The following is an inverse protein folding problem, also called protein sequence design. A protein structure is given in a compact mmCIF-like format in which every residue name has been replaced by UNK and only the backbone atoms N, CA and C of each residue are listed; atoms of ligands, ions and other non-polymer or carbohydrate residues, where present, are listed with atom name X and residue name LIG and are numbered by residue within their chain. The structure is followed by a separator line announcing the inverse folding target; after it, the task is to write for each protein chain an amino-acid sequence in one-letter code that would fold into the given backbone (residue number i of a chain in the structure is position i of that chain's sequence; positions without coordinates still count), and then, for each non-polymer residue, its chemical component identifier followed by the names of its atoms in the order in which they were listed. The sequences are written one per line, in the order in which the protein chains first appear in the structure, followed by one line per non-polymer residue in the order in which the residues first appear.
data_IF_316761743751
#
_entry.id   IF_316761743751
#
_cell.length_a   1.000
_cell.length_b   1.000
_cell.length_c   1.000
_cell.angle_alpha   90.00
_cell.angle_beta   90.00
_cell.angle_gamma   90.00
#
_symmetry.space_group_name_H-M   'P 1'
#
loop_
_entity.id
_entity.type
_entity.pdbx_description
1 polymer ?
#
# COMPACT_ATOMS: atom_id res chain seq x y z
N UNK A 1 4.10 -10.12 -16.53
CA UNK A 1 3.38 -10.27 -15.81
C UNK A 1 3.79 -9.96 -13.99
N UNK A 2 4.77 -8.95 -14.52
CA UNK A 2 5.33 -7.87 -13.49
C UNK A 2 4.42 -6.96 -13.42
N UNK A 3 3.95 -5.97 -14.51
CA UNK A 3 3.88 -4.52 -14.24
C UNK A 3 2.02 -4.69 -13.81
N UNK A 4 1.27 -5.50 -13.88
CA UNK A 4 -0.21 -5.51 -12.96
C UNK A 4 -0.10 -5.72 -11.64
N UNK A 5 1.08 -6.45 -10.68
CA UNK A 5 1.69 -6.84 -9.64
C UNK A 5 1.51 -5.63 -8.80
N UNK A 6 2.86 -4.70 -9.44
CA UNK A 6 2.74 -3.70 -8.74
C UNK A 6 1.59 -2.51 -7.76
N UNK A 7 0.62 -2.65 -9.43
CA UNK A 7 -0.08 -1.76 -9.56
C UNK A 7 -1.12 -1.73 -8.24
N UNK A 8 -1.52 -3.35 -8.64
CA UNK A 8 -2.99 -3.66 -7.38
C UNK A 8 -1.93 -3.47 -6.04
N UNK A 9 -0.96 -3.91 -5.69
CA UNK A 9 -0.08 -3.95 -4.72
C UNK A 9 -0.10 -2.25 -4.20
N UNK A 10 0.34 -1.06 -4.78
CA UNK A 10 -0.06 -0.20 -4.67
C UNK A 10 -1.30 0.23 -4.24
N UNK A 11 -2.37 0.10 -5.14
CA UNK A 11 -3.79 0.67 -4.75
C UNK A 11 -4.83 -0.61 -3.72
N UNK A 12 -3.61 -1.66 -3.39
CA UNK A 12 -3.84 -2.48 -2.05
C UNK A 12 -3.67 -1.90 -0.69
N UNK A 13 -3.06 -0.91 -0.93
CA UNK A 13 -2.42 -0.56 0.02
C UNK A 13 -2.81 1.29 0.64
N UNK A 14 -3.26 1.62 -0.77
CA UNK A 14 -3.82 3.19 -0.55
C UNK A 14 -5.35 2.41 -0.16
N UNK A 15 -5.83 1.45 -0.34
CA UNK A 15 -7.35 0.78 0.51
C UNK A 15 -6.81 0.27 1.94
N UNK A 16 -5.95 0.13 2.14
CA UNK A 16 -5.60 -0.47 3.41
C UNK A 16 -5.55 0.96 4.37
N UNK A 17 -4.60 2.09 3.84
CA UNK A 17 -4.47 3.35 4.58
C UNK A 17 -6.09 3.85 4.86
N UNK A 18 -6.36 3.77 4.09
CA UNK A 18 -8.41 4.84 3.94
C UNK A 18 -8.95 3.53 5.10
N UNK A 19 -8.79 2.08 4.90
CA UNK A 19 -9.85 1.69 6.28
C UNK A 19 -9.15 1.89 7.32
N UNK A 20 -7.92 1.52 7.69
CA UNK A 20 -7.14 2.07 9.05
C UNK A 20 -7.41 3.14 9.54
N UNK A 21 -7.32 4.11 8.63
CA UNK A 21 -8.05 5.84 9.07
C UNK A 21 -9.53 5.89 9.01
N UNK A 22 -9.88 5.21 8.59
CA UNK A 22 -11.70 5.14 8.78
C UNK A 22 -11.62 4.60 10.10
N UNK A 23 -11.20 2.82 10.37
CA UNK A 23 -11.61 2.44 12.04
C UNK A 23 -10.89 3.22 13.07
N UNK A 24 -9.73 4.29 12.36
CA UNK A 24 -9.49 4.65 13.95
C UNK A 24 -10.17 6.09 14.43
N UNK A 25 -10.90 6.55 13.28
CA UNK A 25 -11.57 7.38 13.61
C UNK A 25 -13.12 7.28 13.77
N UNK A 26 -13.17 6.05 13.83
CA UNK A 26 -15.03 5.27 14.41
C UNK A 26 -14.53 4.73 15.75
N UNK A 27 -13.30 4.67 16.44
CA UNK A 27 -12.84 4.75 17.54
C UNK A 27 -13.24 2.67 17.55
N UNK A 28 -12.96 2.39 16.76
CA UNK A 28 -12.95 0.94 16.42
C UNK A 28 -11.72 0.07 17.14
N UNK A 29 -10.90 -0.80 17.50
CA UNK A 29 -9.76 -1.44 17.34
C UNK A 29 -9.18 -1.59 16.47
N UNK A 30 -7.89 -1.05 16.26
CA UNK A 30 -7.46 -1.80 14.68
C UNK A 30 -6.22 -2.51 14.82
N UNK A 31 -6.97 -4.17 14.15
CA UNK A 31 -5.42 -5.00 14.07
C UNK A 31 -5.25 -5.19 12.46
N UNK A 32 -4.08 -5.18 12.19
CA UNK A 32 -4.15 -5.46 11.05
C UNK A 32 -4.75 -6.49 9.86
N UNK A 33 -5.12 -7.54 10.76
CA UNK A 33 -6.21 -8.70 10.34
C UNK A 33 -7.32 -8.16 9.96
N UNK A 34 -7.96 -7.61 10.91
CA UNK A 34 -9.14 -6.49 11.16
C UNK A 34 -9.63 -6.04 9.56
N UNK A 35 -8.51 -4.75 9.27
CA UNK A 35 -8.01 -3.93 8.39
C UNK A 35 -7.79 -4.90 6.74
N UNK A 36 -7.12 -5.90 7.09
CA UNK A 36 -7.01 -6.12 5.37
C UNK A 36 -8.43 -7.27 5.64
N UNK A 37 -9.20 -8.07 6.40
CA UNK A 37 -10.38 -8.76 6.24
C UNK A 37 -11.86 -7.97 5.53
N UNK A 38 -11.60 -6.04 6.07
CA UNK A 38 -12.34 -5.39 5.29
C UNK A 38 -12.06 -4.92 3.86
N UNK A 39 -10.74 -4.71 3.69
CA UNK A 39 -10.22 -4.39 2.31
C UNK A 39 -10.39 -5.35 1.88
N UNK A 40 -10.32 -6.41 1.68
CA UNK A 40 -10.05 -8.03 0.93
C UNK A 40 -11.37 -8.52 0.67
N UNK A 41 -12.87 -7.67 1.72
CA UNK A 41 -14.44 -7.60 1.08
C UNK A 41 -14.72 -6.38 0.35
N UNK A 42 -14.01 -5.34 0.35
CA UNK A 42 -14.19 -4.71 -0.66
C UNK A 42 -14.12 -4.66 -1.81
N UNK A 43 -14.55 -3.80 -2.92
CA UNK A 43 -14.20 -3.72 -4.21
C UNK A 43 -12.45 -3.24 -4.67
N UNK A 44 -12.55 -3.66 -5.80
CA UNK A 44 -10.99 -3.19 -6.23
C UNK A 44 -11.13 -2.35 -6.97
N UNK A 45 -10.38 -1.45 -7.71
CA UNK A 45 -10.15 -0.50 -8.80
C UNK A 45 -10.49 -1.04 -9.95
N UNK A 46 -9.73 -2.42 -10.20
CA UNK A 46 -9.78 -3.62 -11.35
C UNK A 46 -9.33 -4.71 -10.89
N UNK A 47 -9.64 -5.08 -12.46
CA UNK A 47 -8.37 -7.18 -12.49
C UNK A 47 -7.48 -7.60 -12.54
N UNK A 48 -6.52 -6.22 -12.80
CA UNK A 48 -4.96 -6.47 -12.31
C UNK A 48 -4.35 -7.48 -13.40
N UNK A 49 -4.91 -7.97 -14.50
CA UNK A 49 -5.13 -9.07 -15.15
C UNK A 49 -4.30 -8.58 -16.61
N UNK A 50 -3.40 -9.39 -17.43
CA UNK A 50 -3.03 -9.24 -18.67
C UNK A 50 -4.24 -9.33 -19.63
N UNK A 51 -4.74 -8.90 -20.25
CA UNK A 51 -5.84 -9.43 -21.86
C UNK A 51 -5.71 -10.50 -22.23
N UNK A 52 -4.09 -10.69 -22.70
CA UNK A 52 -3.58 -12.42 -23.17
C UNK A 52 -4.11 -13.17 -22.22
N UNK A 53 -3.79 -12.61 -21.46
CA UNK A 53 -4.40 -14.41 -20.34
C UNK A 53 -5.73 -14.17 -19.98
N UNK A 54 -6.36 -13.04 -19.49
CA UNK A 54 -8.19 -13.08 -19.62
C UNK A 54 -8.57 -13.99 -20.70
N UNK A 55 -7.88 -13.26 -21.59
CA UNK A 55 -8.85 -13.87 -22.74
C UNK A 55 -8.42 -15.42 -23.29
N UNK A 56 -7.39 -15.84 -22.95
CA UNK A 56 -7.45 -17.22 -22.85
C UNK A 56 -8.32 -17.71 -22.21
N UNK A 57 -8.58 -17.90 -20.77
CA UNK A 57 -8.62 -18.16 -19.46
C UNK A 57 -10.41 -18.17 -19.46
N UNK A 58 -10.73 -16.73 -20.06
CA UNK A 58 -12.22 -16.60 -20.52
C UNK A 58 -12.86 -17.60 -21.57
N UNK A 59 -12.10 -17.47 -22.74
CA UNK A 59 -12.49 -18.30 -23.62
C UNK A 59 -12.88 -20.16 -23.01
N UNK A 60 -11.58 -20.52 -22.34
CA UNK A 60 -11.69 -21.76 -22.27
C UNK A 60 -13.35 -21.57 -21.35
N UNK A 61 -13.56 -21.40 -20.40
CA UNK A 61 -14.54 -21.12 -19.45
C UNK A 61 -16.01 -21.25 -20.17
N UNK A 62 -15.81 -20.24 -21.36
CA UNK A 62 -17.79 -20.15 -21.88
C UNK A 62 -17.45 -21.20 -23.04
N UNK A 63 -16.47 -21.88 -23.72
CA UNK A 63 -16.87 -23.32 -24.14
C UNK A 63 -16.91 -23.99 -23.82
N UNK A 64 -16.45 -24.20 -21.92
CA UNK A 64 -16.71 -25.20 -21.53
C UNK A 64 -18.06 -25.15 -21.07
N UNK A 65 -18.91 -24.63 -21.21
CA UNK A 65 -20.05 -23.81 -20.65
C UNK A 65 -20.11 -23.70 -19.09
N UNK A 66 -18.93 -23.42 -18.12
CA UNK A 66 -18.64 -23.14 -17.08
C UNK A 66 -19.77 -21.95 -16.87
N UNK A 67 -19.36 -20.89 -17.41
CA UNK A 67 -19.87 -19.64 -17.24
C UNK A 67 -21.23 -19.45 -17.02
N UNK A 68 -21.81 -20.41 -17.78
CA UNK A 68 -23.62 -20.52 -18.02
C UNK A 68 -24.18 -21.38 -16.91
N UNK A 69 -23.04 -22.52 -16.64
CA UNK A 69 -23.52 -23.53 -15.18
C UNK A 69 -23.02 -23.14 -14.24
N UNK A 70 -22.47 -21.77 -13.57
CA UNK A 70 -22.21 -21.39 -12.47
C UNK A 70 -23.22 -21.02 -11.90
N UNK A 71 -23.28 -21.78 -10.59
CA UNK A 71 -24.13 -21.57 -9.63
C UNK A 71 -23.65 -21.85 -8.40
N UNK A 72 -22.45 -21.36 -8.13
CA UNK A 72 -21.60 -21.24 -6.85
C UNK A 72 -21.58 -19.97 -6.80
N UNK A 73 -21.20 -19.37 -5.35
CA UNK A 73 -21.15 -18.14 -5.05
C UNK A 73 -19.12 -17.78 -5.23
N UNK A 74 -19.10 -16.63 -5.64
CA UNK A 74 -17.33 -16.64 -5.92
C UNK A 74 -16.74 -16.22 -4.80
N UNK A 75 -15.17 -16.99 -4.34
CA UNK A 75 -14.76 -16.92 -3.35
C UNK A 75 -13.86 -15.95 -4.01
N UNK A 76 -13.41 -14.68 -3.26
CA UNK A 76 -12.87 -13.57 -3.63
C UNK A 76 -11.54 -13.38 -3.66
N UNK A 77 -10.85 -14.70 -3.00
CA UNK A 77 -9.53 -14.56 -3.10
C UNK A 77 -8.92 -16.35 -4.39
N UNK A 78 -9.72 -16.35 -5.34
CA UNK A 78 -9.15 -17.07 -5.82
C UNK A 78 -9.10 -16.52 -7.97
N UNK A 79 -7.98 -17.04 -8.10
CA UNK A 79 -7.98 -16.47 -9.98
C UNK A 79 -8.70 -17.37 -10.86
N UNK A 80 -9.18 -18.22 -10.28
CA UNK A 80 -10.42 -19.27 -11.12
C UNK A 80 -11.37 -17.97 -10.49
N UNK A 81 -12.32 -17.68 -10.04
CA UNK A 81 -13.56 -16.97 -9.34
C UNK A 81 -13.44 -15.54 -10.12
N UNK A 82 -12.07 -14.77 -10.03
CA UNK A 82 -11.98 -14.39 -10.96
C UNK A 82 -12.35 -13.96 -12.68
N UNK A 83 -11.61 -15.23 -12.70
CA UNK A 83 -12.38 -15.68 -14.05
C UNK A 83 -13.22 -15.44 -14.55
N UNK A 84 -14.05 -16.01 -13.80
CA UNK A 84 -15.55 -16.24 -13.94
C UNK A 84 -16.26 -15.31 -13.54
N UNK A 85 -15.77 -14.23 -12.45
CA UNK A 85 -16.25 -12.70 -12.68
C UNK A 85 -16.26 -12.08 -13.60
N UNK A 86 -15.27 -11.83 -14.72
CA UNK A 86 -14.46 -11.56 -15.57
C UNK A 86 -15.49 -11.90 -16.96
N UNK A 87 -15.62 -13.37 -16.81
CA UNK A 87 -16.68 -14.37 -17.80
C UNK A 87 -18.14 -14.11 -18.10
N UNK A 88 -18.44 -13.81 -16.56
CA UNK A 88 -19.73 -13.57 -16.55
C UNK A 88 -20.01 -12.19 -17.15
N UNK A 89 -19.10 -11.09 -16.84
CA UNK A 89 -19.90 -9.85 -17.15
C UNK A 89 -19.28 -9.45 -18.68
N UNK A 90 -18.42 -10.36 -19.13
CA UNK A 90 -18.25 -10.54 -21.01
C UNK A 90 -19.52 -11.05 -21.57
N UNK A 91 -20.38 -11.71 -20.75
CA UNK A 91 -21.17 -12.82 -21.80
C UNK A 91 -22.55 -11.77 -21.48
N UNK A 92 -22.93 -10.75 -20.26
CA UNK A 92 -23.80 -10.11 -19.83
C UNK A 92 -23.40 -9.31 -21.45
N UNK A 93 -22.41 -8.66 -21.72
CA UNK A 93 -22.66 -7.47 -22.80
C UNK A 93 -21.93 -8.39 -24.17
N UNK A 94 -22.06 -9.62 -24.61
CA UNK A 94 -21.99 -9.95 -25.55
C UNK A 94 -23.49 -10.33 -26.07
N UNK A 95 -24.90 -10.98 -25.07
CA UNK A 95 -25.67 -11.37 -25.11
C UNK A 95 -26.85 -10.02 -25.12
N UNK A 96 -26.50 -9.08 -24.82
CA UNK A 96 -27.00 -7.53 -24.50
C UNK A 96 -26.51 -6.71 -25.89
N UNK A 97 -25.19 -6.54 -25.97
CA UNK A 97 -25.36 -5.88 -26.88
C UNK A 97 -24.56 -6.74 -28.97
N UNK A 98 -24.87 -7.73 -28.45
CA UNK A 98 -23.90 -8.71 -29.70
C UNK A 98 -22.34 -8.53 -29.82
N UNK A 99 -21.76 -7.75 -29.03
CA UNK A 99 -19.93 -7.84 -29.31
C UNK A 99 -19.40 -9.20 -29.27
N UNK A 100 -18.35 -8.98 -29.71
CA UNK A 100 -17.27 -10.33 -30.13
C UNK A 100 -16.75 -10.48 -28.27
N UNK A 101 -16.39 -11.52 -27.79
CA UNK A 101 -15.81 -11.80 -26.53
C UNK A 101 -14.34 -10.97 -26.42
N UNK A 102 -13.70 -11.00 -27.47
CA UNK A 102 -12.53 -10.19 -27.85
C UNK A 102 -13.19 -8.14 -27.42
N UNK A 103 -13.97 -7.90 -27.68
CA UNK A 103 -14.76 -6.34 -27.69
C UNK A 103 -14.89 -6.19 -26.05
N UNK A 104 -15.91 -7.41 -25.61
CA UNK A 104 -16.35 -7.36 -24.25
C UNK A 104 -15.62 -7.28 -23.59
N UNK A 105 -14.45 -8.20 -23.53
CA UNK A 105 -13.47 -8.22 -22.72
C UNK A 105 -12.59 -7.20 -22.57
N UNK A 106 -12.24 -6.18 -23.85
CA UNK A 106 -11.19 -4.76 -23.77
C UNK A 106 -12.56 -4.05 -22.51
N UNK A 107 -13.70 -3.76 -22.81
CA UNK A 107 -14.67 -3.38 -22.61
C UNK A 107 -14.85 -3.45 -20.40
N UNK A 108 -14.27 -4.94 -20.72
CA UNK A 108 -14.78 -5.26 -19.07
C UNK A 108 -13.60 -4.36 -18.20
N UNK A 109 -12.51 -4.98 -18.77
CA UNK A 109 -11.13 -4.77 -18.04
C UNK A 109 -10.91 -3.17 -17.74
N UNK A 110 -11.68 -2.79 -18.81
CA UNK A 110 -10.79 -1.11 -18.51
C UNK A 110 -12.50 -0.13 -17.73
N UNK A 111 -13.29 -0.97 -17.94
CA UNK A 111 -14.62 -0.43 -17.17
C UNK A 111 -15.06 -0.29 -15.87
N UNK A 112 -14.86 -2.03 -15.65
CA UNK A 112 -15.35 -2.42 -14.51
C UNK A 112 -14.77 -2.76 -13.03
N UNK A 113 -15.06 -2.12 -12.32
CA UNK A 113 -14.29 -2.58 -10.94
C UNK A 113 -14.42 -4.38 -11.09
N UNK A 114 -13.09 -5.00 -9.74
CA UNK A 114 -13.64 -5.77 -9.68
C UNK A 114 -13.83 -6.19 -7.92
N UNK A 115 -14.91 -7.13 -7.70
CA UNK A 115 -15.61 -7.48 -6.73
C UNK A 115 -14.70 -7.19 -5.57
N UNK A 116 -13.67 -8.29 -5.76
CA UNK A 116 -12.68 -7.77 -4.57
C UNK A 116 -11.03 -7.95 -5.27
N UNK A 117 -10.55 -7.47 -4.08
CA UNK A 117 -8.79 -7.83 -4.46
C UNK A 117 -8.23 -9.65 -4.44
N UNK A 118 -8.24 -9.77 -5.77
CA UNK A 118 -8.17 -11.40 -5.80
C UNK A 118 -6.47 -11.57 -5.57
N UNK A 119 -6.84 -11.82 -3.84
CA UNK A 119 -5.13 -12.07 -3.79
C UNK A 119 -5.18 -13.19 -2.41
N UNK A 120 -4.87 -13.68 -2.07
CA UNK A 120 -4.77 -14.59 -0.58
C UNK A 120 -4.89 -13.59 0.42
N UNK A 121 -4.99 -14.11 1.68
CA UNK A 121 -4.93 -13.45 3.13
C UNK A 121 -3.28 -13.09 3.67
N UNK A 122 -2.49 -14.51 3.09
CA UNK A 122 -1.14 -14.56 3.40
C UNK A 122 -0.44 -13.57 2.50
N UNK A 123 -0.87 -13.65 1.52
CA UNK A 123 0.13 -12.43 0.64
C UNK A 123 -0.30 -10.67 0.65
N UNK A 124 -1.44 -10.40 1.42
CA UNK A 124 -1.69 -9.32 1.80
C UNK A 124 -1.16 -8.74 2.90
N UNK A 125 -1.20 -9.92 4.05
CA UNK A 125 -0.29 -9.86 5.45
C UNK A 125 1.33 -9.81 4.81
N UNK A 126 1.60 -10.77 4.05
CA UNK A 126 2.99 -10.11 3.93
C UNK A 126 3.75 -9.02 2.93
N UNK A 127 2.61 -8.33 2.07
CA UNK A 127 2.64 -7.28 1.86
C UNK A 127 2.79 -5.58 2.42
N UNK A 128 2.02 -5.97 3.49
CA UNK A 128 2.30 -5.25 4.33
C UNK A 128 3.59 -5.00 5.38
N UNK A 129 4.22 -6.02 5.41
CA UNK A 129 5.34 -6.41 6.48
C UNK A 129 6.63 -6.06 5.53
N UNK A 130 6.27 -6.30 4.27
CA UNK A 130 7.13 -5.99 3.53
C UNK A 130 7.58 -4.62 3.27
N UNK A 131 6.59 -4.17 3.11
CA UNK A 131 6.60 -2.37 3.09
C UNK A 131 7.33 -1.74 4.49
N UNK A 132 7.00 -2.31 5.94
CA UNK A 132 7.90 -1.56 6.92
C UNK A 132 8.94 -1.62 6.69
N UNK A 133 9.41 -3.03 6.25
CA UNK A 133 11.27 -3.41 5.98
C UNK A 133 11.86 -2.45 5.17
N UNK A 134 11.29 -1.96 4.24
CA UNK A 134 11.77 -1.27 3.00
C UNK A 134 12.20 -0.04 3.57
N UNK A 135 11.27 0.73 4.37
CA UNK A 135 11.85 1.52 5.19
C UNK A 135 13.23 1.92 6.13
N UNK A 136 13.46 0.71 6.90
CA UNK A 136 14.63 0.41 7.33
C UNK A 136 15.89 0.10 6.65
N UNK A 137 15.50 0.01 5.48
CA UNK A 137 16.60 0.07 4.41
C UNK A 137 17.30 1.31 3.58
N UNK A 138 16.44 1.99 4.28
CA UNK A 138 16.76 3.86 3.70
C UNK A 138 17.67 4.32 4.29
N UNK A 139 18.40 4.11 5.25
CA UNK A 139 19.13 4.94 6.22
C UNK A 139 20.22 3.84 7.08
N UNK A 140 21.06 3.65 5.66
CA UNK A 140 22.70 3.66 6.81
C UNK A 140 24.00 3.71 5.21
N UNK A 141 24.70 4.83 5.54
CA UNK A 141 25.86 4.80 5.38
C UNK A 141 26.64 4.57 3.80
N UNK A 142 26.20 5.78 3.32
CA UNK A 142 27.04 6.34 2.14
C UNK A 142 28.49 7.19 2.85
N UNK A 143 29.74 6.31 3.60
CA UNK A 143 30.62 7.18 4.14
C UNK A 143 31.72 6.47 3.81
N UNK A 144 32.54 6.76 2.99
CA UNK A 144 33.85 6.77 2.98
C UNK A 144 34.29 5.85 3.69
N UNK A 145 35.15 4.70 3.16
CA UNK A 145 36.06 4.14 3.98
C UNK A 145 37.12 4.47 3.03
N UNK A 146 37.83 5.28 3.60
CA UNK A 146 39.44 5.51 2.92
C UNK A 146 39.97 6.52 3.42
N UNK A 147 40.96 6.37 4.45
CA UNK A 147 42.74 6.58 5.33
C UNK A 147 41.80 6.92 6.53
N UNK A 148 42.08 6.32 7.67
CA UNK A 148 42.36 6.51 9.06
C UNK A 148 44.15 6.04 8.77
N UNK A 149 44.52 7.85 8.60
CA UNK A 149 45.67 8.21 8.89
C UNK A 149 45.94 8.25 11.07
N UNK A 150 46.88 7.56 11.20
CA UNK A 150 46.99 8.13 12.88
C UNK A 150 47.57 9.33 13.03
N UNK A 151 47.10 9.98 14.35
CA UNK A 151 47.34 10.93 14.81
C UNK A 151 47.58 10.75 16.60
N UNK A 152 48.52 10.12 16.86
CA UNK A 152 48.56 10.36 18.51
C UNK A 152 48.16 11.62 19.34
N UNK A 153 47.39 11.84 20.22
CA UNK A 153 47.50 13.01 20.96
C UNK A 153 45.94 12.94 21.53
N UNK A 154 45.85 12.47 23.14
CA UNK A 154 44.61 12.40 24.29
C UNK A 154 44.08 13.76 23.51
N UNK A 155 42.36 13.39 24.04
CA UNK A 155 41.64 13.56 25.09
C UNK A 155 40.37 13.35 24.90
N UNK A 156 39.89 12.99 26.31
CA UNK A 156 38.51 12.69 26.28
C UNK A 156 37.32 14.07 26.15
N UNK A 157 36.40 13.73 25.49
CA UNK A 157 35.49 14.76 25.29
C UNK A 157 34.41 14.17 24.53
N UNK A 158 33.28 14.37 26.10
CA UNK A 158 31.60 13.90 26.23
C UNK A 158 30.81 14.48 25.53
N UNK A 159 29.97 14.07 25.34
CA UNK A 159 28.68 14.42 25.10
C UNK A 159 28.01 16.56 24.35
N UNK A 160 27.58 15.92 23.43
CA UNK A 160 26.39 17.49 23.32
C UNK A 160 26.29 18.08 21.79
N UNK A 161 25.19 18.21 20.80
CA UNK A 161 24.07 19.09 20.64
C UNK A 161 24.71 20.21 20.63
N UNK A 162 24.61 21.05 19.41
CA UNK A 162 24.07 22.09 18.72
C UNK A 162 25.34 23.35 18.52
N UNK A 163 25.32 23.12 17.32
CA UNK A 163 25.86 24.61 16.86
C UNK A 163 25.11 25.62 16.21
N UNK A 164 25.09 26.55 16.93
CA UNK A 164 24.56 28.23 16.70
C UNK A 164 25.23 29.17 17.24
N UNK A 165 26.36 29.59 16.66
CA UNK A 165 27.10 30.50 16.66
C UNK A 165 26.46 31.78 16.26
N UNK A 166 26.10 32.34 18.03
CA UNK A 166 26.29 34.34 17.49
C UNK A 166 26.75 34.92 18.49
N UNK A 167 27.89 35.61 17.98
CA UNK A 167 28.86 36.37 18.84
C UNK A 167 28.19 38.09 19.12
N UNK A 168 28.89 38.33 20.38
CA UNK A 168 29.47 39.57 20.93
C UNK A 168 28.17 40.04 21.71
N UNK A 169 29.04 41.03 22.85
CA UNK A 169 28.08 42.55 23.27
C UNK A 169 28.15 42.13 24.78
N UNK A 170 29.26 42.68 25.39
CA UNK A 170 29.96 43.05 26.66
C UNK A 170 28.90 44.23 27.51
N UNK A 171 29.12 43.94 28.88
CA UNK A 171 28.45 44.66 29.67
C UNK A 171 28.12 44.15 31.30
N UNK A 172 29.00 44.53 32.24
CA UNK A 172 28.76 44.54 33.70
C UNK A 172 27.83 45.50 34.11
N UNK A 173 27.41 44.59 35.63
CA UNK A 173 26.44 45.46 36.33
C UNK A 173 25.89 44.93 37.42
N UNK A 174 26.47 45.00 38.84
CA UNK A 174 25.66 44.90 39.89
C UNK A 174 24.78 45.23 40.73
N UNK A 175 23.73 45.00 41.40
CA UNK A 175 23.53 45.86 42.33
C UNK A 175 21.80 45.38 42.52
N UNK A 176 21.99 45.17 44.04
CA UNK A 176 20.88 44.63 45.20
C UNK A 176 20.03 45.85 44.92
N UNK A 177 18.23 45.73 45.54
CA UNK A 177 17.34 47.06 45.67
C UNK A 177 16.12 45.82 46.43
N UNK A 178 16.20 46.49 47.53
CA UNK A 178 14.61 46.14 48.27
C UNK A 178 13.92 47.16 48.46
N UNK A 179 12.70 46.92 48.75
CA UNK A 179 11.87 47.95 49.36
C UNK A 179 10.26 48.29 48.24
N UNK A 180 9.18 48.07 48.22
CA UNK A 180 8.37 48.56 49.78
C UNK A 180 6.81 48.16 49.07
N UNK A 181 5.60 47.12 49.78
CA UNK A 181 4.67 48.02 50.43
C UNK A 181 4.09 49.25 49.57
N UNK A 182 2.87 48.96 50.22
CA UNK A 182 1.40 50.43 49.88
C UNK A 182 0.69 49.70 48.69
N UNK A 183 -0.80 49.71 48.64
CA UNK A 183 -1.38 50.54 49.57
C UNK A 183 -2.90 49.55 49.31
#
# INVERSE_FOLDING_TARGET
MGEYTEQRNRDFMAAFRREMKGMFYRGEEVTVEKVIGRVMAGDAPGYYVSYRYARRAVGDLIERGVIRNYKGGLRRHSRHDMMIEIGRKCRERMDGMGMSLGRALVDVLVTERASSFFMTRVYARQLFYRMGKKSKKGGNGNENRDKAKRCDGGDICSVGTEGLCKSAGEGEGAAAGRSERGT
#
